data_IF_321387877223
#
_entry.id   IF_321387877223
#
_cell.length_a   1.000
_cell.length_b   1.000
_cell.length_c   1.000
_cell.angle_alpha   90.00
_cell.angle_beta   90.00
_cell.angle_gamma   90.00
#
_symmetry.space_group_name_H-M   'P 1'
#
loop_
_entity.id
_entity.type
_entity.pdbx_description
1 polymer ?
#
# COMPACT_ATOMS: atom_id res chain seq x y z
N UNK A 1 -34.01 -7.67 -18.32
CA UNK A 1 -33.63 -8.97 -17.70
C UNK A 1 -32.11 -8.73 -17.62
N UNK A 2 -31.50 -8.22 -15.86
CA UNK A 2 -30.43 -7.60 -15.50
C UNK A 2 -29.50 -8.84 -15.39
N UNK A 3 -28.65 -8.60 -15.83
CA UNK A 3 -27.31 -9.56 -15.86
C UNK A 3 -26.59 -8.45 -14.91
N UNK A 4 -26.92 -9.32 -13.73
CA UNK A 4 -26.38 -8.21 -12.14
C UNK A 4 -24.44 -8.32 -12.81
N UNK A 5 -24.14 -7.22 -12.47
CA UNK A 5 -22.69 -7.68 -12.02
C UNK A 5 -22.22 -7.88 -11.38
N UNK A 6 -21.52 -9.26 -11.50
CA UNK A 6 -20.33 -10.00 -10.03
C UNK A 6 -19.38 -9.28 -9.84
N UNK A 7 -19.33 -7.93 -9.68
CA UNK A 7 -18.18 -7.53 -9.19
C UNK A 7 -17.45 -8.34 -7.75
N UNK A 8 -16.78 -8.93 -8.17
CA UNK A 8 -16.32 -9.64 -6.83
C UNK A 8 -15.63 -9.02 -6.35
N UNK A 9 -16.05 -8.63 -4.59
CA UNK A 9 -15.61 -8.01 -4.03
C UNK A 9 -14.18 -8.65 -3.17
N UNK A 10 -13.31 -7.88 -3.38
CA UNK A 10 -11.56 -8.94 -2.60
C UNK A 10 -11.54 -7.93 -1.37
N UNK A 11 -11.56 -8.81 -0.23
CA UNK A 11 -10.86 -7.97 1.09
C UNK A 11 -9.76 -8.39 1.68
N UNK A 12 -8.86 -7.62 1.82
CA UNK A 12 -7.30 -8.03 2.52
C UNK A 12 -7.52 -7.90 3.85
N UNK A 13 -7.10 -8.74 4.67
CA UNK A 13 -6.87 -9.05 6.03
C UNK A 13 -5.08 -9.14 6.31
N UNK A 14 -4.32 -7.82 6.78
CA UNK A 14 -3.07 -8.02 6.89
C UNK A 14 -2.85 -9.03 8.54
N UNK A 15 -2.09 -9.66 7.97
CA UNK A 15 -1.71 -10.85 9.12
C UNK A 15 -0.91 -10.78 10.06
N UNK A 16 -0.36 -9.20 10.20
CA UNK A 16 0.88 -9.03 10.78
C UNK A 16 0.94 -7.74 10.67
N UNK A 17 1.74 -6.61 11.62
CA UNK A 17 2.18 -5.10 11.40
C UNK A 17 2.48 -4.81 10.48
N UNK A 18 3.47 -5.27 9.74
CA UNK A 18 4.34 -4.94 8.70
C UNK A 18 3.58 -5.06 7.10
N UNK A 19 2.73 -6.01 7.42
CA UNK A 19 1.54 -5.99 6.17
C UNK A 19 0.60 -4.71 6.19
N UNK A 20 0.07 -4.60 7.25
CA UNK A 20 -0.87 -3.48 7.46
C UNK A 20 0.19 -2.21 7.41
N UNK A 21 1.42 -2.12 7.98
CA UNK A 21 1.78 -0.62 7.31
C UNK A 21 1.81 -0.46 5.91
N UNK A 22 2.35 -1.46 4.96
CA UNK A 22 2.52 -1.62 3.51
C UNK A 22 0.89 -1.53 3.19
N UNK A 23 0.23 -1.94 3.53
CA UNK A 23 -1.28 -1.56 2.49
C UNK A 23 -1.82 -0.67 3.04
N UNK A 24 -1.64 0.31 3.73
CA UNK A 24 -1.69 1.15 4.79
C UNK A 24 -0.93 2.83 3.65
N UNK A 25 0.32 2.55 3.52
CA UNK A 25 0.60 3.24 2.60
C UNK A 25 0.52 3.28 1.11
N UNK A 26 0.07 2.12 0.95
CA UNK A 26 -0.29 1.78 -0.68
C UNK A 26 -1.59 2.60 -0.93
N UNK A 27 -3.02 2.59 0.18
CA UNK A 27 -3.92 2.96 0.35
C UNK A 27 -3.75 4.59 0.78
N UNK A 28 -2.71 5.33 1.43
CA UNK A 28 -2.49 6.99 1.08
C UNK A 28 -2.25 7.22 -0.59
N UNK A 29 -0.87 6.57 -0.84
CA UNK A 29 -0.24 6.99 -2.16
C UNK A 29 -1.24 6.64 -3.21
N UNK A 30 -3.15 5.72 -3.46
CA UNK A 30 -3.54 5.23 -4.01
C UNK A 30 -4.70 6.97 -3.99
N UNK A 31 -5.06 7.48 -2.80
CA UNK A 31 -5.52 8.38 -2.84
C UNK A 31 -4.72 9.94 -3.28
N UNK A 32 -3.58 9.62 -3.29
CA UNK A 32 -3.26 11.30 -3.79
C UNK A 32 -2.95 10.90 -5.05
N UNK A 33 -2.92 9.48 -5.72
CA UNK A 33 -2.57 9.26 -7.12
C UNK A 33 -4.23 9.64 -7.61
N UNK A 34 -5.27 9.33 -7.12
CA UNK A 34 -7.22 9.93 -7.52
C UNK A 34 -6.94 11.26 -7.47
N UNK A 35 -6.17 12.17 -6.23
CA UNK A 35 -6.57 13.73 -6.32
C UNK A 35 -5.74 14.10 -7.12
N UNK A 36 -5.08 13.74 -7.72
CA UNK A 36 -4.12 14.13 -8.75
C UNK A 36 -4.82 14.02 -10.19
N UNK A 37 -6.14 13.67 -10.86
CA UNK A 37 -7.06 13.44 -11.06
C UNK A 37 -7.15 14.66 -11.68
N UNK A 38 -8.22 15.46 -10.69
CA UNK A 38 -8.40 16.25 -11.26
C UNK A 38 -8.35 18.04 -10.36
N UNK A 39 -7.68 18.78 -10.95
CA UNK A 39 -7.39 19.84 -9.99
C UNK A 39 -8.76 21.02 -9.37
N UNK A 40 -8.63 20.56 -8.15
CA UNK A 40 -9.44 21.39 -6.88
C UNK A 40 -8.72 21.77 -5.86
N UNK A 41 -9.47 22.94 -5.30
CA UNK A 41 -9.47 23.45 -3.84
C UNK A 41 -9.05 22.06 -2.78
N UNK A 42 -10.49 21.50 -2.89
CA UNK A 42 -10.58 20.35 -2.00
C UNK A 42 -9.59 19.45 -2.12
N UNK A 43 -8.85 18.97 -3.37
CA UNK A 43 -7.97 17.55 -4.38
C UNK A 43 -6.80 18.30 -3.29
N UNK A 44 -6.23 19.57 -3.21
CA UNK A 44 -4.92 19.75 -2.66
C UNK A 44 -5.10 20.22 -0.95
N UNK A 45 -6.16 19.76 -0.56
CA UNK A 45 -6.57 20.25 1.15
C UNK A 45 -6.28 18.50 1.47
N UNK A 46 -7.01 17.32 0.62
CA UNK A 46 -6.84 16.10 0.49
C UNK A 46 -5.36 15.45 0.49
N UNK A 47 -4.78 16.14 -0.30
CA UNK A 47 -3.27 15.56 -0.66
C UNK A 47 -2.25 16.06 0.35
N UNK A 48 -2.48 17.53 1.15
CA UNK A 48 -2.11 17.60 2.33
C UNK A 48 -1.93 16.89 3.41
N UNK A 49 -3.21 16.62 3.82
CA UNK A 49 -3.52 15.93 5.18
C UNK A 49 -2.70 14.33 4.40
N UNK A 50 -3.03 13.35 3.44
CA UNK A 50 -2.74 12.60 3.40
C UNK A 50 -0.82 12.41 3.19
N UNK A 51 -0.42 13.28 2.95
CA UNK A 51 1.09 13.55 3.10
C UNK A 51 1.40 13.85 4.50
N UNK A 52 1.12 14.41 5.07
CA UNK A 52 0.97 14.35 6.95
C UNK A 52 0.87 12.93 7.42
N UNK A 53 -0.51 12.47 6.92
CA UNK A 53 -0.27 10.72 7.80
C UNK A 53 0.56 10.19 6.82
N UNK A 54 1.28 10.13 5.92
CA UNK A 54 2.49 9.33 5.33
C UNK A 54 3.67 9.83 6.44
N UNK A 55 3.66 11.17 6.66
CA UNK A 55 5.21 11.70 7.43
C UNK A 55 4.77 10.99 8.70
N UNK A 56 3.49 11.06 9.08
CA UNK A 56 3.87 10.32 11.13
C UNK A 56 3.58 8.78 10.65
N UNK A 57 2.90 8.00 9.78
CA UNK A 57 3.71 6.66 9.75
C UNK A 57 5.12 6.78 9.65
N UNK A 58 5.51 7.49 9.11
CA UNK A 58 6.87 6.85 8.60
C UNK A 58 7.75 7.66 9.42
N UNK A 59 7.60 8.18 10.96
CA UNK A 59 8.11 8.39 11.95
C UNK A 59 7.96 7.49 13.11
N UNK A 60 6.42 6.31 13.00
CA UNK A 60 6.01 5.61 13.80
C UNK A 60 6.59 4.29 14.20
N UNK A 61 6.66 3.85 12.24
CA UNK A 61 7.22 2.91 12.41
C UNK A 61 8.45 2.70 11.49
N UNK A 62 9.53 1.73 11.63
CA UNK A 62 10.84 1.84 11.16
C UNK A 62 10.59 0.70 9.78
N UNK A 63 10.18 1.40 9.10
CA UNK A 63 9.46 1.09 7.41
C UNK A 63 10.56 0.75 6.92
N UNK A 64 11.34 1.66 6.46
CA UNK A 64 12.77 1.40 5.93
C UNK A 64 13.42 -0.09 6.00
N UNK A 65 13.86 0.07 7.62
CA UNK A 65 14.13 -1.53 7.72
C UNK A 65 13.26 -2.34 7.93
N UNK A 66 11.82 -2.68 7.80
CA UNK A 66 10.71 -3.54 7.53
C UNK A 66 10.45 -3.78 6.03
N UNK A 67 10.78 -3.11 4.85
CA UNK A 67 11.05 -3.08 3.52
C UNK A 67 12.30 -3.95 3.44
N UNK A 68 13.13 -3.09 3.66
CA UNK A 68 14.71 -4.10 3.32
C UNK A 68 14.39 -5.44 3.88
N UNK A 69 14.28 -5.90 5.17
CA UNK A 69 13.57 -7.28 5.39
C UNK A 69 13.12 -7.93 4.76
N UNK A 70 11.75 -7.49 4.20
CA UNK A 70 11.02 -8.10 3.09
C UNK A 70 11.62 -8.37 1.93
N UNK A 71 12.52 -7.53 1.35
CA UNK A 71 13.02 -7.58 0.45
C UNK A 71 14.06 -8.85 0.30
N UNK A 72 14.71 -8.41 1.29
CA UNK A 72 15.69 -9.71 1.59
C UNK A 72 14.65 -11.17 2.16
N UNK A 73 13.97 -11.44 2.46
CA UNK A 73 12.74 -12.68 2.56
C UNK A 73 12.74 -12.90 0.92
N UNK A 74 11.81 -12.02 -0.18
CA UNK A 74 11.64 -12.49 -0.87
C UNK A 74 12.92 -12.64 -2.14
N UNK A 75 14.12 -12.23 -2.21
CA UNK A 75 15.10 -12.70 -2.65
C UNK A 75 15.91 -14.06 -1.94
N UNK A 76 15.65 -14.05 -0.86
CA UNK A 76 15.91 -15.93 -0.75
C UNK A 76 14.92 -16.67 -1.09
N UNK A 77 13.38 -16.70 -1.09
CA UNK A 77 12.52 -17.15 -1.36
C UNK A 77 12.60 -17.48 -3.06
N UNK A 78 13.04 -16.56 -3.73
CA UNK A 78 13.14 -16.77 -5.35
C UNK A 78 14.70 -17.56 -5.49
N UNK A 79 15.70 -17.15 -4.49
CA UNK A 79 17.15 -18.17 -4.72
C UNK A 79 16.75 -19.91 -4.45
N UNK A 80 15.88 -19.88 -3.57
CA UNK A 80 15.04 -21.31 -3.11
C UNK A 80 14.75 -22.14 -5.00
N UNK A 81 13.74 -20.72 -5.10
CA UNK A 81 12.74 -21.10 -6.58
C UNK A 81 13.88 -21.49 -7.66
N UNK A 82 15.17 -20.61 -7.87
CA UNK A 82 16.01 -20.53 -8.78
C UNK A 82 16.93 -22.13 -8.40
N UNK A 83 17.40 -22.31 -7.32
CA UNK A 83 18.26 -23.32 -6.80
C UNK A 83 17.59 -25.02 -7.10
N UNK A 84 16.35 -25.08 -7.15
CA UNK A 84 15.15 -26.12 -7.53
C UNK A 84 14.94 -26.22 -9.00
N UNK A 85 15.71 -25.37 -9.96
CA UNK A 85 15.41 -25.73 -11.34
C UNK A 85 16.24 -26.00 -11.53
#
# INVERSE_FOLDING_TARGET
MDQENNKNIIYEHPMNERVRNLLRIEHLYKNIENCLKEDSEQNCRTILEVLLHISELLVRSDMKNEIIKELKRQLDVFNVLRSND
#
